data_IF_233912594897
#
_entry.id   IF_233912594897
#
_cell.length_a   1.000
_cell.length_b   1.000
_cell.length_c   1.000
_cell.angle_alpha   90.00
_cell.angle_beta   90.00
_cell.angle_gamma   90.00
#
_symmetry.space_group_name_H-M   'P 1'
#
loop_
_entity.id
_entity.type
_entity.pdbx_description
1 polymer ?
#
# COMPACT_ATOMS: atom_id res chain seq x y z
N UNK A 1 21.87 -8.19 19.47
CA UNK A 1 20.93 -6.92 19.83
C UNK A 1 21.15 -6.48 18.16
N UNK A 2 20.17 -5.98 17.82
CA UNK A 2 19.20 -5.41 16.45
C UNK A 2 19.56 -3.93 16.39
N UNK A 3 20.45 -2.87 15.47
CA UNK A 3 20.43 -1.72 15.72
C UNK A 3 19.12 -1.27 15.11
N UNK A 4 18.62 -0.72 15.47
CA UNK A 4 17.41 0.36 15.06
C UNK A 4 17.76 1.68 14.96
N UNK A 5 16.85 2.14 13.73
CA UNK A 5 16.27 3.44 13.30
C UNK A 5 15.40 4.30 13.39
N UNK A 6 14.65 5.73 13.31
CA UNK A 6 13.85 6.29 13.51
C UNK A 6 13.44 6.12 11.52
N UNK A 7 12.41 6.00 11.19
CA UNK A 7 11.89 6.14 10.02
C UNK A 7 11.21 7.57 9.91
N UNK A 8 11.16 7.85 8.33
CA UNK A 8 10.63 8.69 8.02
C UNK A 8 9.50 9.88 8.01
N UNK A 9 9.50 10.79 8.69
CA UNK A 9 7.81 11.30 9.13
C UNK A 9 7.93 11.20 10.69
N UNK A 10 9.41 10.66 11.35
CA UNK A 10 9.26 10.75 12.71
C UNK A 10 10.44 12.05 13.31
N UNK A 11 9.86 13.07 13.09
CA UNK A 11 10.09 14.66 13.44
C UNK A 11 10.22 14.99 14.69
N UNK A 12 10.78 15.59 15.44
CA UNK A 12 10.90 15.39 16.82
C UNK A 12 10.79 16.79 17.42
N UNK A 13 9.79 17.36 18.14
CA UNK A 13 9.63 18.38 18.31
C UNK A 13 9.62 18.56 20.06
N UNK A 14 10.07 19.35 20.64
CA UNK A 14 10.19 19.77 22.12
C UNK A 14 8.88 20.89 22.24
N UNK A 15 7.63 19.90 22.89
CA UNK A 15 6.63 20.76 23.62
C UNK A 15 6.86 21.37 24.60
N UNK A 16 6.00 22.40 25.41
CA UNK A 16 5.92 22.79 26.28
C UNK A 16 5.68 22.06 27.84
N UNK A 17 6.32 22.12 28.66
CA UNK A 17 5.99 20.95 30.18
C UNK A 17 7.09 20.31 30.24
N UNK A 18 8.82 20.08 29.45
CA UNK A 18 9.20 18.82 29.62
C UNK A 18 8.70 17.49 28.58
N UNK A 19 8.39 17.86 27.79
CA UNK A 19 7.03 17.07 27.01
C UNK A 19 8.05 17.03 25.33
N UNK A 20 8.42 15.56 24.63
CA UNK A 20 8.79 15.53 23.91
C UNK A 20 7.84 14.76 22.76
N UNK A 21 7.64 15.08 21.49
CA UNK A 21 6.46 14.88 20.66
C UNK A 21 7.42 14.27 19.62
N UNK A 22 7.27 13.09 19.28
CA UNK A 22 7.39 12.27 17.72
C UNK A 22 6.39 12.09 16.63
N UNK A 23 6.29 12.70 15.57
CA UNK A 23 5.80 12.60 14.57
C UNK A 23 4.64 13.61 14.79
N UNK A 24 4.34 14.08 13.39
CA UNK A 24 2.97 15.17 13.64
C UNK A 24 1.65 14.78 13.25
N UNK A 25 1.46 13.48 12.53
CA UNK A 25 0.46 12.69 12.09
C UNK A 25 0.23 12.08 13.79
N UNK A 26 -1.48 12.68 14.07
CA UNK A 26 -2.12 12.63 15.55
C UNK A 26 -2.46 10.63 15.62
N UNK A 27 -2.30 9.72 14.36
CA UNK A 27 -2.57 8.33 14.69
C UNK A 27 -1.25 7.85 14.93
N UNK A 28 0.09 8.23 14.62
CA UNK A 28 1.11 7.63 14.72
C UNK A 28 1.79 8.73 16.26
N UNK A 29 1.27 9.76 16.75
CA UNK A 29 2.00 10.26 17.62
C UNK A 29 2.56 9.97 18.91
N UNK A 30 3.76 10.11 19.05
CA UNK A 30 4.41 9.50 20.39
C UNK A 30 4.25 10.70 21.08
N UNK A 31 4.36 11.02 22.48
CA UNK A 31 4.88 11.73 23.55
C UNK A 31 5.48 11.38 24.69
N UNK A 32 7.20 11.52 24.40
CA UNK A 32 7.74 10.94 26.15
C UNK A 32 8.24 12.33 26.42
N UNK A 33 8.49 11.94 28.41
CA UNK A 33 9.37 13.18 28.93
C UNK A 33 10.31 13.36 28.37
N UNK A 34 10.73 15.12 28.29
CA UNK A 34 12.46 15.37 27.81
C UNK A 34 13.13 15.21 28.85
N UNK A 35 13.25 13.90 29.13
CA UNK A 35 14.43 13.26 29.63
C UNK A 35 15.81 12.96 28.91
N UNK A 36 17.27 13.24 29.90
CA UNK A 36 18.39 13.18 28.99
C UNK A 36 18.53 11.46 28.78
N UNK A 37 17.83 10.46 29.22
CA UNK A 37 17.83 9.30 28.69
C UNK A 37 16.80 9.49 27.38
N UNK A 38 15.54 10.04 26.74
CA UNK A 38 15.03 10.12 25.80
C UNK A 38 15.80 11.03 24.91
N UNK A 39 16.37 11.85 25.18
CA UNK A 39 16.91 12.63 24.14
C UNK A 39 18.34 11.72 23.77
N UNK A 40 19.05 10.82 24.12
CA UNK A 40 20.06 10.36 24.24
C UNK A 40 19.84 9.28 23.30
N UNK A 41 18.53 8.42 23.83
CA UNK A 41 17.92 7.41 22.16
C UNK A 41 17.50 7.80 21.28
N UNK A 42 16.64 8.92 21.24
CA UNK A 42 15.95 9.65 19.76
C UNK A 42 17.45 10.15 19.08
N UNK A 43 18.17 10.60 19.56
CA UNK A 43 19.74 11.34 19.02
C UNK A 43 20.50 9.62 18.39
N UNK A 44 20.83 8.31 19.23
CA UNK A 44 21.04 7.62 18.86
C UNK A 44 20.16 6.83 17.60
N UNK A 45 18.91 6.76 17.51
CA UNK A 45 18.29 6.42 16.55
C UNK A 45 17.94 7.18 15.39
N UNK A 46 18.27 8.56 15.19
CA UNK A 46 18.57 9.27 14.18
C UNK A 46 19.78 9.38 13.70
N UNK A 47 20.83 8.99 14.20
CA UNK A 47 22.05 8.59 13.83
C UNK A 47 22.33 7.41 12.80
N UNK A 48 22.90 7.26 11.83
CA UNK A 48 23.58 6.01 11.20
C UNK A 48 24.45 5.57 11.76
N UNK A 49 24.17 4.71 12.69
CA UNK A 49 24.96 3.75 13.53
C UNK A 49 24.44 2.46 13.97
N UNK A 50 25.34 1.57 14.17
CA UNK A 50 25.13 0.47 15.17
C UNK A 50 24.92 0.42 16.62
N UNK A 51 24.53 1.57 17.16
CA UNK A 51 24.37 1.09 18.25
C UNK A 51 23.20 0.66 18.87
N UNK A 52 23.83 -0.52 19.55
CA UNK A 52 23.42 -0.97 20.89
C UNK A 52 22.18 -0.48 21.56
N UNK A 53 20.72 -0.56 21.55
CA UNK A 53 19.57 0.02 22.12
C UNK A 53 19.39 -1.36 22.82
N UNK A 54 19.14 -1.11 23.96
CA UNK A 54 18.17 -2.16 24.63
C UNK A 54 16.73 -2.35 24.37
N UNK A 55 16.36 -3.21 24.09
CA UNK A 55 15.36 -3.49 23.60
C UNK A 55 13.93 -3.30 24.55
N UNK A 56 14.42 -3.76 25.80
CA UNK A 56 13.32 -3.60 26.60
C UNK A 56 12.84 -2.20 27.05
N UNK A 57 13.83 -1.06 26.12
CA UNK A 57 13.51 0.19 26.82
C UNK A 57 11.80 0.30 25.87
N UNK A 58 11.08 0.73 26.94
CA UNK A 58 9.46 1.60 26.44
C UNK A 58 9.51 2.42 25.91
N UNK A 59 10.20 3.21 25.50
CA UNK A 59 10.40 4.73 24.82
C UNK A 59 10.38 4.29 23.31
N UNK A 60 11.85 2.59 22.85
CA UNK A 60 11.93 2.21 22.08
C UNK A 60 10.73 1.65 21.48
N UNK A 61 9.86 0.58 22.31
CA UNK A 61 9.23 -0.28 22.18
C UNK A 61 8.15 0.78 21.46
N UNK A 62 7.57 2.10 22.29
CA UNK A 62 6.76 2.21 21.89
C UNK A 62 6.59 2.90 20.34
N UNK A 63 7.89 3.36 19.99
CA UNK A 63 8.22 4.29 18.79
C UNK A 63 7.98 3.04 17.75
N UNK A 64 8.35 1.67 18.14
CA UNK A 64 8.13 0.47 17.35
C UNK A 64 6.61 0.34 16.89
N UNK A 65 5.93 0.20 17.61
CA UNK A 65 4.55 -0.16 17.91
C UNK A 65 3.79 0.80 16.86
N UNK A 66 3.89 1.93 16.79
CA UNK A 66 3.64 3.67 16.34
C UNK A 66 4.04 3.55 14.69
N UNK A 67 5.11 2.28 14.33
CA UNK A 67 5.83 2.65 13.57
C UNK A 67 6.92 3.55 13.26
N UNK A 68 7.10 4.26 13.95
CA UNK A 68 8.41 5.04 13.95
C UNK A 68 10.07 4.81 14.36
N UNK A 69 10.22 3.88 14.63
CA UNK A 69 11.24 2.76 14.94
C UNK A 69 11.37 1.81 14.34
N UNK A 70 12.62 0.95 13.27
CA UNK A 70 12.90 0.01 12.94
C UNK A 70 13.72 -0.48 13.20
N UNK A 71 14.22 -2.30 12.49
CA UNK A 71 15.54 -2.53 12.70
C UNK A 71 16.01 -2.06 11.08
N UNK A 72 17.47 -1.73 10.99
CA UNK A 72 18.35 -1.74 10.07
C UNK A 72 18.05 -2.83 9.18
N UNK A 73 18.05 -4.26 9.70
CA UNK A 73 17.54 -5.24 8.81
C UNK A 73 16.42 -4.82 8.30
N UNK A 74 15.42 -4.84 8.79
CA UNK A 74 13.88 -4.40 8.05
C UNK A 74 14.08 -3.42 7.47
N UNK A 75 14.60 -2.66 7.70
CA UNK A 75 14.78 -1.21 6.66
C UNK A 75 15.48 -1.61 5.18
N UNK A 76 16.61 -2.55 5.62
CA UNK A 76 17.21 -3.50 4.53
C UNK A 76 16.54 -3.85 3.51
N UNK A 77 15.21 -4.74 4.02
CA UNK A 77 14.70 -5.74 3.16
C UNK A 77 14.03 -5.24 2.58
N UNK A 78 13.04 -3.70 2.96
CA UNK A 78 12.12 -3.45 2.55
C UNK A 78 12.76 -2.07 1.55
N UNK A 79 14.19 -1.78 1.55
CA UNK A 79 14.98 -0.82 0.27
C UNK A 79 15.14 -2.33 -0.55
N UNK A 80 15.27 -3.39 -0.34
CA UNK A 80 15.77 -4.34 -1.14
C UNK A 80 14.29 -4.41 -1.73
N UNK A 81 13.52 -4.89 -1.42
CA UNK A 81 12.49 -5.30 -1.51
C UNK A 81 11.70 -3.99 -2.76
N UNK A 82 11.92 -2.85 -2.08
CA UNK A 82 12.09 -1.63 -3.37
C UNK A 82 12.49 -1.91 -4.89
N UNK A 83 13.92 -1.92 -4.57
CA UNK A 83 15.07 -1.67 -5.73
C UNK A 83 14.80 -3.21 -6.75
N UNK A 84 14.49 -4.63 -5.90
CA UNK A 84 13.56 -5.76 -6.92
C UNK A 84 12.79 -5.61 -7.65
N UNK A 85 11.68 -4.75 -7.25
CA UNK A 85 10.39 -4.37 -7.59
C UNK A 85 10.27 -4.74 -9.13
N UNK A 86 9.62 -5.02 -9.85
CA UNK A 86 9.39 -5.54 -11.59
C UNK A 86 7.96 -5.16 -11.63
N UNK A 87 7.23 -4.13 -11.69
CA UNK A 87 6.07 -3.31 -12.00
C UNK A 87 5.09 -3.88 -13.61
N UNK A 88 4.86 -4.54 -13.87
CA UNK A 88 3.82 -4.67 -15.18
C UNK A 88 2.42 -3.76 -14.91
N UNK A 89 2.34 -2.77 -16.12
CA UNK A 89 1.70 -2.04 -15.82
C UNK A 89 0.55 -1.81 -16.90
N UNK A 90 -0.87 -1.90 -16.95
CA UNK A 90 -1.79 -1.43 -18.27
C UNK A 90 -2.64 -0.37 -17.83
N UNK A 91 -3.08 0.41 -18.73
CA UNK A 91 -3.81 1.83 -18.28
C UNK A 91 -3.17 2.86 -17.37
N UNK A 92 -2.04 2.10 -16.17
CA UNK A 92 -0.95 3.14 -15.28
C UNK A 92 -0.03 3.59 -16.21
N UNK A 93 0.67 4.79 -15.75
CA UNK A 93 1.84 5.61 -16.13
C UNK A 93 2.22 5.99 -15.16
N UNK A 94 3.33 6.21 -15.24
CA UNK A 94 4.63 7.60 -14.29
C UNK A 94 5.59 8.04 -15.02
N UNK A 95 5.54 9.10 -15.09
CA UNK A 95 7.37 9.57 -15.32
C UNK A 95 8.39 8.78 -15.39
N UNK A 96 9.04 8.56 -16.16
CA UNK A 96 10.62 7.89 -16.04
C UNK A 96 11.10 8.15 -14.45
N UNK A 97 11.25 9.57 -14.17
CA UNK A 97 11.82 10.65 -13.33
C UNK A 97 11.12 9.85 -11.98
N UNK A 98 9.66 9.03 -11.37
CA UNK A 98 9.27 9.14 -10.81
C UNK A 98 9.52 7.28 -10.27
N UNK A 99 9.44 6.69 -11.61
CA UNK A 99 9.99 4.88 -11.14
C UNK A 99 11.38 5.24 -11.05
N UNK A 100 12.42 5.98 -11.20
CA UNK A 100 13.68 6.11 -10.71
C UNK A 100 13.77 6.48 -9.36
N UNK A 101 13.09 7.89 -9.32
CA UNK A 101 13.47 7.86 -7.32
C UNK A 101 12.67 7.24 -6.60
N UNK A 102 11.51 6.13 -6.92
CA UNK A 102 11.11 4.67 -5.66
C UNK A 102 11.84 3.85 -6.15
N UNK A 103 13.05 3.52 -6.82
CA UNK A 103 13.48 2.59 -6.65
C UNK A 103 13.12 1.45 -7.75
N UNK A 104 11.78 1.55 -8.41
CA UNK A 104 10.79 0.44 -9.25
C UNK A 104 11.85 0.63 -10.41
N UNK A 105 11.05 -1.05 -11.10
CA UNK A 105 11.47 -0.76 -12.34
C UNK A 105 10.00 -1.60 -13.17
N UNK A 106 9.91 -1.22 -14.15
CA UNK A 106 9.01 -1.11 -15.14
C UNK A 106 9.34 -2.54 -15.99
N UNK A 107 8.39 -3.41 -16.22
CA UNK A 107 8.57 -4.19 -17.12
C UNK A 107 7.65 -4.40 -18.36
N UNK A 108 7.79 -4.62 -19.36
CA UNK A 108 6.72 -4.60 -20.43
C UNK A 108 5.66 -5.93 -20.49
N UNK A 109 6.40 -7.55 -20.03
CA UNK A 109 5.76 -8.66 -19.95
C UNK A 109 5.82 -8.99 -18.45
N UNK A 110 4.29 -9.60 -18.30
CA UNK A 110 3.78 -10.11 -17.36
C UNK A 110 4.68 -10.77 -16.38
N UNK A 111 5.16 -12.09 -17.57
CA UNK A 111 6.19 -13.20 -16.97
C UNK A 111 7.26 -12.83 -16.29
N UNK A 112 7.77 -11.48 -16.44
CA UNK A 112 8.53 -11.15 -16.01
C UNK A 112 8.49 -10.11 -14.85
N UNK A 113 7.26 -9.72 -13.96
CA UNK A 113 7.05 -9.10 -13.08
C UNK A 113 7.46 -9.90 -11.71
N UNK A 114 7.05 -9.14 -11.08
CA UNK A 114 7.26 -9.49 -9.21
C UNK A 114 5.78 -8.66 -8.97
N UNK A 115 4.87 -8.10 -9.20
CA UNK A 115 3.70 -7.00 -9.57
C UNK A 115 3.25 -6.76 -10.58
N UNK A 116 1.33 -6.67 -10.33
CA UNK A 116 1.29 -5.77 -11.71
C UNK A 116 -0.28 -4.87 -10.97
N UNK A 117 0.22 -3.77 -12.05
CA UNK A 117 -1.06 -2.51 -11.64
C UNK A 117 -1.43 -2.63 -13.13
N UNK A 118 -3.29 -2.80 -13.03
CA UNK A 118 -3.93 -2.39 -14.10
C UNK A 118 -5.00 -1.54 -13.51
N UNK A 119 -5.45 -0.34 -14.86
CA UNK A 119 -6.43 0.88 -14.39
C UNK A 119 -7.25 0.03 -16.09
N UNK A 120 -8.24 -0.14 -16.01
CA UNK A 120 -9.56 -0.05 -16.93
C UNK A 120 -10.18 -1.66 -16.93
N UNK A 121 -10.83 -1.97 -17.82
CA UNK A 121 -11.74 -3.39 -18.38
C UNK A 121 -10.81 -4.50 -18.18
N UNK A 122 -11.16 -5.40 -16.96
CA UNK A 122 -9.67 -6.25 -16.59
C UNK A 122 -10.55 -7.67 -17.08
N UNK A 123 -11.28 -7.58 -17.96
CA UNK A 123 -11.99 -9.20 -18.14
C UNK A 123 -10.63 -10.11 -19.02
N UNK A 124 -10.30 -9.11 -19.98
CA UNK A 124 -9.28 -9.74 -20.98
C UNK A 124 -8.00 -10.31 -19.57
N UNK A 125 -7.65 -9.71 -18.79
CA UNK A 125 -6.27 -9.87 -17.97
C UNK A 125 -6.79 -10.62 -16.96
N UNK A 126 -7.57 -11.38 -16.76
CA UNK A 126 -8.01 -11.88 -15.05
C UNK A 126 -7.53 -13.36 -15.33
N UNK A 127 -7.44 -14.19 -16.72
CA UNK A 127 -6.72 -15.17 -16.86
C UNK A 127 -5.69 -15.20 -16.77
N UNK A 128 -4.75 -14.43 -17.52
CA UNK A 128 -3.51 -14.20 -17.74
C UNK A 128 -3.02 -14.04 -15.87
N UNK A 129 -3.23 -12.84 -15.21
CA UNK A 129 -3.01 -13.06 -13.64
C UNK A 129 -2.99 -14.15 -13.19
N UNK A 130 -4.09 -14.68 -13.46
CA UNK A 130 -4.55 -15.71 -12.36
C UNK A 130 -3.59 -16.64 -13.02
N UNK A 131 -2.77 -17.28 -13.90
CA UNK A 131 -1.91 -18.12 -13.79
C UNK A 131 -0.44 -17.58 -13.65
N UNK A 132 0.13 -16.18 -13.66
CA UNK A 132 0.66 -15.31 -13.54
C UNK A 132 1.17 -15.63 -11.89
N UNK A 133 0.56 -15.68 -11.29
CA UNK A 133 0.40 -16.32 -9.76
C UNK A 133 1.23 -15.43 -8.56
N UNK A 134 0.99 -14.00 -9.30
CA UNK A 134 1.82 -12.15 -8.99
C UNK A 134 1.19 -11.38 -8.35
N UNK A 135 1.01 -10.89 -7.10
CA UNK A 135 0.82 -9.96 -6.55
C UNK A 135 -0.04 -8.69 -7.33
N UNK A 136 -1.01 -8.27 -7.49
CA UNK A 136 -1.70 -7.36 -8.64
C UNK A 136 -2.88 -6.39 -7.67
N UNK A 137 -2.66 -5.13 -8.01
CA UNK A 137 -3.85 -4.21 -7.37
C UNK A 137 -4.59 -4.06 -9.22
N UNK A 138 -6.20 -3.67 -8.90
CA UNK A 138 -7.36 -3.23 -9.89
C UNK A 138 -7.48 -2.13 -9.83
N UNK A 139 -8.12 -1.35 -11.18
CA UNK A 139 -8.72 -0.34 -10.75
C UNK A 139 -9.56 0.25 -11.85
N UNK A 140 -10.68 1.18 -11.98
CA UNK A 140 -10.87 1.51 -13.12
C UNK A 140 -12.00 2.86 -12.50
N UNK A 141 -13.10 3.38 -13.67
CA UNK A 141 -13.83 4.48 -13.66
C UNK A 141 -15.32 4.46 -14.26
N UNK A 142 -16.05 3.12 -13.51
CA UNK A 142 -17.28 3.16 -13.91
C UNK A 142 -17.63 4.36 -14.08
N UNK A 143 -18.68 4.84 -14.81
CA UNK A 143 -19.16 6.29 -15.32
C UNK A 143 -18.76 7.45 -14.72
N UNK A 144 -17.24 7.35 -14.53
CA UNK A 144 -16.45 8.51 -14.02
C UNK A 144 -15.92 8.45 -13.05
N UNK A 145 -16.51 7.69 -12.20
CA UNK A 145 -16.15 7.48 -10.41
C UNK A 145 -14.70 6.76 -10.06
N UNK A 146 -13.99 6.96 -9.61
CA UNK A 146 -12.61 6.15 -9.32
C UNK A 146 -13.47 4.90 -8.68
N UNK A 147 -12.81 3.75 -9.26
CA UNK A 147 -13.09 2.41 -8.04
C UNK A 147 -11.27 1.89 -7.80
N UNK A 148 -10.84 1.82 -6.37
CA UNK A 148 -9.70 1.76 -6.24
C UNK A 148 -9.87 0.10 -6.03
N UNK A 149 -8.71 -1.44 -6.26
CA UNK A 149 -8.74 -2.71 -5.71
C UNK A 149 -9.74 -3.23 -6.45
N UNK A 150 -9.63 -4.68 -6.04
CA UNK A 150 -9.40 -5.07 -4.78
C UNK A 150 -7.27 -5.02 -5.05
N UNK A 151 -6.99 -5.14 -4.08
CA UNK A 151 -5.50 -5.82 -3.88
C UNK A 151 -5.48 -7.24 -3.52
N UNK A 152 -4.73 -7.67 -4.22
CA UNK A 152 -4.95 -9.18 -4.72
C UNK A 152 -3.57 -9.85 -4.26
N UNK A 153 -3.46 -10.63 -3.36
CA UNK A 153 -2.58 -11.26 -2.76
C UNK A 153 -3.04 -13.03 -3.19
N UNK A 154 -1.70 -13.63 -4.29
CA UNK A 154 -1.57 -14.95 -4.35
C UNK A 154 -1.58 -15.63 -2.79
N UNK A 155 -2.49 -16.86 -2.58
CA UNK A 155 -2.87 -17.50 -1.28
C UNK A 155 -3.31 -16.71 -0.35
N UNK A 156 -3.05 -15.41 -0.31
CA UNK A 156 -3.67 -14.80 0.63
C UNK A 156 -5.43 -14.20 0.92
N UNK A 157 -5.54 -13.52 -0.20
CA UNK A 157 -6.75 -12.87 -0.66
C UNK A 157 -8.05 -13.62 -1.37
N UNK A 158 -8.47 -12.76 -1.73
CA UNK A 158 -9.70 -13.48 -2.98
C UNK A 158 -9.28 -13.53 -4.16
N UNK A 159 -9.23 -14.44 -4.88
CA UNK A 159 -8.73 -14.36 -6.31
C UNK A 159 -9.89 -13.36 -7.20
N UNK A 160 -9.76 -13.58 -8.26
CA UNK A 160 -10.64 -12.81 -9.42
C UNK A 160 -12.01 -14.00 -9.39
N UNK A 161 -11.39 -15.00 -9.61
CA UNK A 161 -12.54 -16.22 -9.71
C UNK A 161 -13.70 -16.07 -8.50
N UNK A 162 -13.04 -15.31 -7.46
CA UNK A 162 -14.14 -15.26 -6.16
C UNK A 162 -15.16 -14.10 -6.35
N UNK A 163 -14.23 -12.89 -6.67
CA UNK A 163 -14.59 -11.49 -6.57
C UNK A 163 -16.02 -11.57 -8.09
N UNK A 164 -15.48 -12.11 -9.20
CA UNK A 164 -16.19 -12.05 -10.90
C UNK A 164 -17.77 -12.41 -10.06
N UNK A 165 -18.13 -13.82 -9.56
CA UNK A 165 -19.56 -14.31 -9.07
C UNK A 165 -20.10 -12.85 -8.05
N UNK A 166 -19.84 -12.64 -6.90
CA UNK A 166 -19.89 -11.90 -5.93
C UNK A 166 -20.30 -10.39 -6.62
N UNK A 167 -19.56 -9.95 -7.97
CA UNK A 167 -20.03 -8.82 -8.01
C UNK A 167 -21.24 -9.14 -9.24
N UNK A 168 -21.39 -10.13 -9.41
CA UNK A 168 -22.46 -10.09 -10.02
C UNK A 168 -23.87 -10.08 -9.54
N UNK A 169 -23.77 -10.92 -8.49
CA UNK A 169 -25.16 -10.97 -7.54
C UNK A 169 -25.53 -9.72 -6.86
N UNK A 170 -24.38 -8.84 -6.68
CA UNK A 170 -24.54 -7.79 -5.88
C UNK A 170 -25.17 -6.46 -6.64
N UNK A 171 -24.77 -6.69 -8.41
CA UNK A 171 -25.49 -5.24 -9.16
C UNK A 171 -26.32 -5.70 -9.85
N UNK A 172 -28.17 -5.34 -9.73
CA UNK A 172 -28.96 -6.08 -10.36
C UNK A 172 -28.97 -5.16 -11.77
N UNK A 173 -28.29 -4.14 -11.88
CA UNK A 173 -28.10 -3.03 -13.05
C UNK A 173 -26.95 -2.95 -13.71
N UNK A 174 -26.06 -4.60 -13.41
CA UNK A 174 -24.63 -4.49 -14.52
C UNK A 174 -25.38 -4.99 -15.63
N UNK A 175 -26.51 -5.09 -16.55
CA UNK A 175 -26.88 -5.51 -17.68
C UNK A 175 -27.58 -3.37 -18.16
N UNK A 176 -27.10 -2.83 -17.84
CA UNK A 176 -27.48 -1.32 -18.34
C UNK A 176 -26.48 -0.72 -19.57
N UNK A 177 -26.58 -0.99 -20.43
CA UNK A 177 -26.00 -0.54 -21.64
C UNK A 177 -24.94 0.32 -21.19
N UNK A 178 -23.56 0.25 -22.70
CA UNK A 178 -22.22 1.06 -22.26
C UNK A 178 -22.63 2.11 -22.56
N UNK A 179 -22.87 2.93 -21.89
CA UNK A 179 -22.75 4.54 -21.22
C UNK A 179 -21.32 5.05 -22.18
N UNK A 180 -21.97 5.98 -22.59
CA UNK A 180 -20.85 6.30 -23.56
C UNK A 180 -19.13 6.70 -23.06
N UNK A 181 -18.16 6.57 -23.06
CA UNK A 181 -16.98 6.86 -22.68
C UNK A 181 -16.86 8.08 -21.84
N UNK A 182 -17.32 8.28 -20.15
CA UNK A 182 -17.69 9.43 -19.91
C UNK A 182 -16.32 10.26 -20.36
N UNK A 183 -16.63 11.62 -20.09
CA UNK A 183 -15.47 12.89 -20.66
C UNK A 183 -14.26 12.73 -19.93
N UNK A 184 -13.25 12.19 -20.32
CA UNK A 184 -11.69 11.82 -19.64
C UNK A 184 -11.49 13.01 -18.49
N UNK A 185 -11.88 12.81 -17.01
CA UNK A 185 -11.30 13.48 -15.93
C UNK A 185 -9.77 13.07 -15.57
N UNK A 186 -9.10 13.71 -16.14
CA UNK A 186 -7.71 13.89 -15.55
C UNK A 186 -7.36 13.80 -14.42
N UNK A 187 -8.41 14.12 -13.20
CA UNK A 187 -7.90 14.77 -12.11
C UNK A 187 -8.24 13.14 -11.64
N UNK A 188 -9.56 12.58 -11.52
CA UNK A 188 -10.19 11.01 -11.27
C UNK A 188 -8.44 10.16 -11.86
N UNK A 189 -8.33 10.31 -12.53
CA UNK A 189 -7.26 9.34 -12.80
C UNK A 189 -6.09 9.54 -12.22
N UNK A 190 -5.70 10.71 -12.15
CA UNK A 190 -4.30 10.89 -11.02
C UNK A 190 -4.73 10.63 -9.58
N UNK A 191 -6.13 10.57 -9.23
CA UNK A 191 -6.66 10.31 -7.84
C UNK A 191 -6.32 8.57 -7.61
N UNK A 192 -6.69 7.88 -8.43
CA UNK A 192 -6.83 6.56 -8.95
C UNK A 192 -5.45 5.72 -8.91
N UNK A 193 -4.48 6.60 -9.73
CA UNK A 193 -3.08 5.91 -9.50
C UNK A 193 -2.36 6.58 -8.72
N UNK A 194 -2.28 7.52 -7.95
CA UNK A 194 -2.05 7.91 -6.47
C UNK A 194 -1.90 7.11 -5.56
N UNK A 195 -3.62 6.72 -5.40
CA UNK A 195 -3.42 5.48 -4.55
C UNK A 195 -3.36 4.15 -4.72
N UNK A 196 -3.47 3.55 -6.56
CA UNK A 196 -2.88 2.25 -6.71
C UNK A 196 -1.61 2.00 -6.14
N UNK A 197 -0.55 3.75 -6.42
CA UNK A 197 0.72 3.21 -6.32
C UNK A 197 1.26 3.67 -4.83
N UNK A 198 0.15 4.02 -3.97
CA UNK A 198 0.02 4.12 -2.73
C UNK A 198 0.23 2.73 -1.86
N UNK A 199 -0.72 1.54 -2.67
CA UNK A 199 -0.93 0.75 -1.92
C UNK A 199 0.14 -0.02 -2.35
N UNK A 200 0.76 -0.08 -3.78
CA UNK A 200 1.82 -0.69 -3.74
C UNK A 200 2.81 -0.66 -2.95
N UNK A 201 3.12 0.50 -2.79
CA UNK A 201 4.51 1.21 -1.77
C UNK A 201 4.29 0.77 -0.35
N UNK A 202 3.00 0.52 -0.02
CA UNK A 202 2.81 -0.16 1.20
C UNK A 202 2.80 -1.53 1.52
N UNK A 203 2.28 -2.19 0.30
CA UNK A 203 2.97 -3.40 0.33
C UNK A 203 4.51 -4.13 -0.08
N UNK A 204 5.01 -3.01 -0.90
CA UNK A 204 6.24 -3.36 -0.80
C UNK A 204 7.49 -3.16 0.70
N UNK A 205 6.58 -2.73 1.37
CA UNK A 205 7.59 -1.89 2.70
C UNK A 205 6.91 -3.23 4.04
N UNK A 206 6.04 -3.99 3.24
CA UNK A 206 5.26 -5.06 4.26
C UNK A 206 4.33 -4.92 4.70
N UNK A 207 3.77 -3.84 4.52
CA UNK A 207 2.75 -3.77 5.64
C UNK A 207 1.38 -3.92 4.79
N UNK A 208 -0.22 -4.05 5.15
CA UNK A 208 -1.22 -4.26 4.40
C UNK A 208 -2.15 -2.68 3.91
N UNK A 209 -1.97 -2.84 2.44
CA UNK A 209 -2.61 -2.12 1.63
C UNK A 209 -4.33 -1.47 1.75
N UNK A 210 -4.53 -0.03 1.18
CA UNK A 210 -6.03 -0.05 1.81
C UNK A 210 -7.06 -0.98 0.82
N UNK A 211 -6.63 -1.07 0.40
CA UNK A 211 -7.82 -2.10 -1.15
C UNK A 211 -7.24 -3.65 -0.66
N UNK A 212 -6.49 -3.98 0.40
CA UNK A 212 -6.19 -5.50 0.76
C UNK A 212 -7.80 -6.50 1.02
N UNK A 213 -8.32 -7.15 -0.55
CA UNK A 213 -9.13 -7.53 -0.38
C UNK A 213 -10.74 -7.43 -0.43
N UNK A 214 -10.23 -5.74 -0.87
CA UNK A 214 -11.61 -4.55 -1.04
C UNK A 214 -11.52 -3.94 -1.92
N UNK A 215 -12.77 -3.59 -2.32
CA UNK A 215 -12.75 -2.78 -3.31
C UNK A 215 -13.32 -1.09 -2.53
N UNK A 216 -12.80 -0.19 -3.11
CA UNK A 216 -13.21 1.26 -2.77
C UNK A 216 -13.79 1.88 -4.09
N UNK A 217 -15.20 2.35 -4.08
CA UNK A 217 -15.56 3.43 -4.60
C UNK A 217 -15.38 4.68 -4.04
N UNK A 218 -14.59 5.61 -4.88
CA UNK A 218 -14.68 7.02 -4.10
C UNK A 218 -15.15 8.22 -5.00
N UNK A 219 -16.40 8.30 -4.13
CA UNK A 219 -17.04 8.99 -4.48
C UNK A 219 -16.59 10.84 -4.13
N UNK A 220 -17.10 11.64 -4.68
CA UNK A 220 -17.00 13.32 -4.45
C UNK A 220 -16.33 13.69 -2.89
N UNK A 221 -17.09 12.99 -2.25
CA UNK A 221 -16.58 12.94 -0.91
C UNK A 221 -16.31 11.64 -0.04
N UNK A 222 -16.00 12.07 1.31
CA UNK A 222 -15.74 10.57 2.23
C UNK A 222 -17.25 10.09 2.39
N UNK A 223 -18.35 10.57 2.81
CA UNK A 223 -19.52 9.80 2.80
C UNK A 223 -19.86 9.58 2.22
N UNK A 224 -19.73 9.91 0.48
CA UNK A 224 -20.17 9.05 -0.74
C UNK A 224 -19.61 8.12 -1.52
N UNK A 225 -18.10 7.93 -0.88
CA UNK A 225 -17.27 6.70 -0.75
C UNK A 225 -17.93 5.44 0.26
N UNK A 226 -17.60 4.04 -0.81
CA UNK A 226 -18.67 3.26 -0.64
C UNK A 226 -17.18 2.31 -0.46
N UNK A 227 -17.21 1.21 0.68
CA UNK A 227 -16.41 0.51 0.47
C UNK A 227 -16.96 -1.01 0.33
N UNK A 228 -16.34 -2.00 -0.46
CA UNK A 228 -16.70 -3.29 -0.54
C UNK A 228 -15.65 -4.34 -0.47
N UNK A 229 -15.78 -5.38 0.82
CA UNK A 229 -14.82 -6.54 1.06
C UNK A 229 -15.06 -7.64 0.50
N UNK A 230 -14.10 -8.37 0.42
CA UNK A 230 -14.51 -9.31 -0.84
C UNK A 230 -14.13 -10.65 0.18
N UNK A 231 -14.79 -11.93 0.06
CA UNK A 231 -14.94 -12.90 1.09
C UNK A 231 -13.76 -13.71 0.33
N UNK A 232 -13.56 -14.99 -0.03
CA UNK A 232 -12.86 -15.96 -0.46
C UNK A 232 -13.70 -17.31 -0.38
N UNK A 233 -14.54 -18.09 -1.59
CA UNK A 233 -15.54 -18.82 -1.08
C UNK A 233 -14.79 -20.13 -0.55
N UNK A 234 -15.27 -20.68 -0.31
CA UNK A 234 -15.05 -22.77 0.49
C UNK A 234 -14.35 -23.00 -0.28
N UNK A 235 -14.69 -23.03 -1.39
CA UNK A 235 -14.37 -24.26 -2.57
C UNK A 235 -12.98 -23.44 -3.87
N UNK A 236 -12.93 -22.61 -3.37
CA UNK A 236 -11.57 -21.59 -3.78
C UNK A 236 -10.67 -22.69 -3.83
N UNK A 237 -10.15 -23.81 -4.86
CA UNK A 237 -9.23 -24.15 -5.26
C UNK A 237 -8.29 -23.61 -6.06
N UNK A 238 -7.90 -22.17 -5.89
CA UNK A 238 -6.96 -20.92 -6.08
C UNK A 238 -5.94 -21.00 -5.01
N UNK A 239 -5.48 -22.07 -4.41
CA UNK A 239 -4.45 -22.97 -3.30
C UNK A 239 -3.34 -22.33 -3.94
N UNK A 240 -2.57 -21.51 -4.30
CA UNK A 240 -1.62 -20.93 -4.62
C UNK A 240 -0.03 -21.54 -4.15
N UNK A 241 0.10 -22.59 -4.09
CA UNK A 241 1.82 -23.64 -3.66
C UNK A 241 2.58 -22.84 -4.09
#
# INVERSE_FOLDING_TARGET
MHPFRLLEGAQITRLGGGTLQIALDPARRVRVADSPQNRELLRRLRAPGEAEIDPINQTLQLLCEQGLASTITAMAITEQRLTDARIYTRGFELSPMTWHSLGLRRVSRLQNATFAILIGKTQTSSQALTSAQIPHVLGDYPGGTPRLGPFIVPGATPCLACIEPQALDDDPLATTTPSADPPRDDSARGLLQSFLLQDLLTWLRGETPWTWARTILLGTNPQTSRLRDWLRHPECTCTWD
#
